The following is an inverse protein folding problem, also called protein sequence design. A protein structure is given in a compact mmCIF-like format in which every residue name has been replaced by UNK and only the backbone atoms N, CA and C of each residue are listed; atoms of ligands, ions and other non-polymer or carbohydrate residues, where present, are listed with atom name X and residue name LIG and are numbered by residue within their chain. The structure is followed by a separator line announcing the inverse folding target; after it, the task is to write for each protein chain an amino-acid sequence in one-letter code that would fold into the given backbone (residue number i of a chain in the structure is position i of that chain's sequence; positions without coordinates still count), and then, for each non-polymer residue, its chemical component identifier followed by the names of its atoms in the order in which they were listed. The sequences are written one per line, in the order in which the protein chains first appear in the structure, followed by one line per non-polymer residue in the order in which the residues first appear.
data_IF_593487440712
#
_entry.id   IF_593487440712
#
_cell.length_a   1.000
_cell.length_b   1.000
_cell.length_c   1.000
_cell.angle_alpha   90.00
_cell.angle_beta   90.00
_cell.angle_gamma   90.00
#
_symmetry.space_group_name_H-M   'P 1'
#
loop_
_entity.id
_entity.type
_entity.pdbx_description
1 polymer ?
#
# COMPACT_ATOMS: atom_id res chain seq x y z
N UNK A 1 -8.35 -42.49 28.00
CA UNK A 1 -6.54 -41.51 26.84
C UNK A 1 -7.52 -40.50 25.85
N UNK A 2 -8.60 -39.35 26.77
CA UNK A 2 -9.24 -38.59 25.43
C UNK A 2 -9.06 -37.49 25.62
N UNK A 3 -7.98 -37.12 26.62
CA UNK A 3 -7.60 -35.23 26.86
C UNK A 3 -6.92 -34.52 25.97
N UNK A 4 -5.94 -35.20 25.26
CA UNK A 4 -5.15 -34.58 24.46
C UNK A 4 -5.35 -33.91 23.05
N UNK A 5 -6.61 -34.72 22.62
CA UNK A 5 -7.26 -34.06 21.04
C UNK A 5 -7.96 -32.88 21.01
N UNK A 6 -8.75 -32.31 22.08
CA UNK A 6 -9.52 -31.68 22.85
C UNK A 6 -8.96 -29.67 22.17
N UNK A 7 -7.65 -30.26 23.45
CA UNK A 7 -7.02 -28.83 23.75
C UNK A 7 -5.87 -28.91 22.48
N UNK A 8 -5.74 -29.90 21.48
CA UNK A 8 -4.91 -28.95 20.07
C UNK A 8 -5.98 -28.31 18.92
N UNK A 9 -7.31 -28.61 19.39
CA UNK A 9 -8.03 -27.72 18.24
C UNK A 9 -8.28 -26.47 19.09
N UNK A 10 -8.41 -26.35 20.11
CA UNK A 10 -8.66 -24.86 20.76
C UNK A 10 -7.72 -24.19 20.38
N UNK A 11 -6.58 -24.64 20.53
CA UNK A 11 -4.76 -23.72 20.67
C UNK A 11 -4.96 -23.52 19.11
N UNK A 12 -5.31 -24.39 17.56
CA UNK A 12 -5.57 -23.98 16.39
C UNK A 12 -6.26 -22.94 16.09
N UNK A 13 -7.90 -22.61 16.89
CA UNK A 13 -8.49 -21.91 16.84
C UNK A 13 -8.28 -20.67 17.32
N UNK A 14 -6.99 -20.28 18.50
CA UNK A 14 -7.07 -19.56 19.10
C UNK A 14 -5.91 -19.05 18.73
N UNK A 15 -4.96 -19.70 17.66
CA UNK A 15 -3.93 -19.21 16.94
C UNK A 15 -4.51 -18.58 15.29
N UNK A 16 -4.93 -18.99 14.87
CA UNK A 16 -5.91 -18.49 13.59
C UNK A 16 -7.03 -16.88 13.96
N UNK A 17 -7.03 -17.34 14.79
CA UNK A 17 -8.30 -16.00 15.57
C UNK A 17 -7.01 -14.53 15.56
N UNK A 18 -6.12 -15.12 16.68
CA UNK A 18 -5.04 -14.30 17.04
C UNK A 18 -4.36 -13.81 15.78
N UNK A 19 -4.02 -14.40 14.76
CA UNK A 19 -3.34 -14.19 13.71
C UNK A 19 -4.69 -12.89 12.81
N UNK A 20 -5.51 -13.13 12.98
CA UNK A 20 -6.42 -12.45 12.13
C UNK A 20 -6.90 -11.31 13.08
N UNK A 21 -6.30 -11.21 14.60
CA UNK A 21 -6.67 -10.11 15.04
C UNK A 21 -5.58 -8.75 15.02
N UNK A 22 -4.50 -9.38 14.45
CA UNK A 22 -2.82 -9.03 14.29
C UNK A 22 -2.93 -8.18 13.11
N UNK A 23 -3.62 -9.03 11.72
CA UNK A 23 -3.33 -8.39 10.69
C UNK A 23 -4.40 -7.01 10.64
N UNK A 24 -5.74 -6.98 11.76
CA UNK A 24 -6.10 -6.01 11.51
C UNK A 24 -5.67 -4.94 12.15
N UNK A 25 -4.67 -4.90 13.18
CA UNK A 25 -4.43 -4.05 13.83
C UNK A 25 -3.25 -3.37 12.85
N UNK A 26 -2.92 -4.35 11.57
CA UNK A 26 -2.12 -3.75 10.68
C UNK A 26 -2.12 -3.18 9.48
N UNK A 27 -3.53 -3.54 9.20
CA UNK A 27 -4.94 -3.14 8.53
C UNK A 27 -5.13 -1.42 8.97
N UNK A 28 -5.06 -1.37 9.97
CA UNK A 28 -5.23 0.21 10.29
C UNK A 28 -4.37 1.08 10.34
N UNK A 29 -3.03 0.70 10.63
CA UNK A 29 -1.54 1.03 10.54
C UNK A 29 -1.52 1.51 8.72
N UNK A 30 -1.78 0.75 8.05
CA UNK A 30 -1.93 1.06 6.48
C UNK A 30 -2.82 2.47 6.43
N UNK A 31 -4.11 2.03 6.85
CA UNK A 31 -5.12 3.50 6.80
C UNK A 31 -4.50 4.52 7.00
N UNK A 32 -3.72 5.01 8.65
CA UNK A 32 -3.13 6.03 9.05
C UNK A 32 -2.10 6.14 8.24
N UNK A 33 -1.44 5.56 7.46
CA UNK A 33 -0.35 5.86 6.36
C UNK A 33 -1.24 6.33 5.24
N UNK A 34 -2.06 5.94 4.34
CA UNK A 34 -2.67 6.26 3.83
C UNK A 34 -3.55 7.83 3.66
N UNK A 35 -3.93 8.00 4.61
CA UNK A 35 -4.53 9.37 4.70
C UNK A 35 -3.44 10.45 5.09
N UNK A 36 -2.18 10.28 5.87
CA UNK A 36 -1.03 11.43 5.57
C UNK A 36 -0.52 11.07 4.33
N UNK A 37 -0.49 10.27 3.34
CA UNK A 37 0.33 10.01 1.50
C UNK A 37 -0.90 11.18 1.41
N UNK A 38 -2.42 11.10 0.96
CA UNK A 38 -3.21 11.23 0.58
C UNK A 38 -2.99 13.08 0.83
N UNK A 39 -2.89 13.71 1.92
CA UNK A 39 -2.68 14.23 2.66
C UNK A 39 -1.58 15.61 1.91
N UNK A 40 -0.08 14.89 2.15
CA UNK A 40 1.18 14.85 1.13
C UNK A 40 0.91 15.28 -0.36
N UNK A 41 0.40 14.12 -0.89
CA UNK A 41 0.19 14.06 -2.40
C UNK A 41 -0.79 15.62 -2.85
N UNK A 42 -1.94 15.87 -1.88
CA UNK A 42 -2.18 17.22 -1.99
C UNK A 42 -1.57 18.28 -1.91
N UNK A 43 -0.97 18.59 -1.31
CA UNK A 43 -0.02 19.50 -1.06
C UNK A 43 1.24 19.44 -2.64
N UNK A 44 1.69 18.05 -3.05
CA UNK A 44 2.90 18.04 -3.97
C UNK A 44 1.85 18.84 -5.15
N UNK A 45 0.43 18.43 -5.56
CA UNK A 45 -0.44 19.21 -6.24
C UNK A 45 -0.11 20.71 -6.53
N UNK A 46 -0.51 21.03 -5.11
CA UNK A 46 -1.01 22.94 -5.20
C UNK A 46 0.44 22.91 -5.52
N UNK A 47 1.77 22.95 -5.13
CA UNK A 47 2.90 22.89 -5.42
C UNK A 47 2.98 23.14 -6.92
N UNK A 48 2.67 21.78 -7.69
CA UNK A 48 3.38 22.10 -8.81
C UNK A 48 2.40 22.69 -9.66
N UNK A 49 1.10 23.19 -9.14
CA UNK A 49 0.32 24.00 -10.27
C UNK A 49 0.70 25.63 -10.09
N UNK A 50 1.10 26.03 -8.89
CA UNK A 50 2.15 26.78 -8.61
C UNK A 50 2.80 26.93 -9.36
N UNK A 51 4.19 26.30 -9.20
CA UNK A 51 5.44 26.15 -10.53
C UNK A 51 5.03 26.47 -11.55
N UNK A 52 4.17 25.36 -12.47
CA UNK A 52 3.54 25.95 -14.09
C UNK A 52 2.89 27.02 -14.14
N UNK A 53 2.09 28.00 -12.78
CA UNK A 53 1.79 29.06 -13.13
C UNK A 53 2.89 30.30 -13.14
N UNK A 54 3.66 29.99 -12.18
CA UNK A 54 4.99 31.12 -12.70
C UNK A 54 5.82 30.99 -13.94
N UNK A 55 5.88 29.75 -14.24
CA UNK A 55 6.81 29.33 -16.18
C UNK A 55 8.34 29.85 -15.53
N UNK A 56 9.08 29.31 -16.42
CA UNK A 56 10.67 30.07 -16.79
C UNK A 56 10.85 30.93 -16.56
N UNK A 57 10.00 32.14 -16.58
CA UNK A 57 10.46 33.59 -15.99
C UNK A 57 10.83 34.11 -14.48
N UNK A 58 10.36 33.22 -13.70
CA UNK A 58 10.58 33.69 -12.59
C UNK A 58 11.17 32.17 -11.96
N UNK A 59 12.35 31.78 -12.32
CA UNK A 59 13.07 30.60 -12.13
C UNK A 59 13.52 30.73 -10.23
N UNK A 60 13.71 31.88 -9.67
CA UNK A 60 13.85 31.88 -8.46
C UNK A 60 12.98 31.26 -7.27
N UNK A 61 11.64 31.50 -8.00
CA UNK A 61 10.30 31.38 -7.35
C UNK A 61 10.59 29.76 -7.32
N UNK A 62 10.52 29.43 -8.98
CA UNK A 62 10.27 27.56 -9.21
C UNK A 62 11.23 26.87 -8.37
N UNK A 63 12.41 27.57 -9.04
CA UNK A 63 13.46 26.65 -7.78
C UNK A 63 13.16 26.36 -5.96
N UNK A 64 12.74 27.62 -5.74
CA UNK A 64 12.22 27.31 -4.15
C UNK A 64 11.28 26.25 -4.01
N UNK A 65 9.99 26.71 -4.44
CA UNK A 65 8.64 25.52 -4.46
C UNK A 65 9.77 23.91 -5.29
N UNK A 66 10.48 23.76 -5.70
CA UNK A 66 11.03 22.77 -6.20
C UNK A 66 11.70 22.20 -5.25
N UNK A 67 12.52 22.71 -4.72
CA UNK A 67 12.96 22.08 -3.05
C UNK A 67 11.53 21.82 -2.13
N UNK A 68 10.80 22.95 -1.85
CA UNK A 68 9.78 22.62 -1.07
C UNK A 68 8.98 20.90 -1.28
N UNK A 69 8.83 20.76 -3.14
CA UNK A 69 7.75 19.30 -3.34
C UNK A 69 9.41 18.38 -3.12
N UNK A 70 10.37 18.39 -3.28
CA UNK A 70 11.55 17.47 -2.56
C UNK A 70 11.36 17.07 -1.12
N UNK A 71 10.84 18.01 -0.51
CA UNK A 71 10.45 17.99 1.05
C UNK A 71 9.36 16.81 0.85
N UNK A 72 8.58 17.04 0.22
CA UNK A 72 7.26 16.54 0.58
C UNK A 72 7.54 14.83 -0.23
N UNK A 73 8.49 14.59 -1.48
CA UNK A 73 8.41 13.52 -2.11
C UNK A 73 9.38 12.59 -0.72
N UNK A 74 10.22 13.21 -0.20
CA UNK A 74 11.00 12.23 1.41
C UNK A 74 10.25 12.04 2.14
N UNK A 75 9.33 12.70 2.57
CA UNK A 75 8.00 12.28 3.91
C UNK A 75 7.18 11.25 3.09
N UNK A 76 6.59 11.53 2.13
CA UNK A 76 6.04 10.52 0.91
C UNK A 76 6.64 9.32 0.81
N UNK A 77 8.02 8.76 0.72
CA UNK A 77 8.38 7.77 0.56
C UNK A 77 8.59 7.43 2.05
N UNK A 78 8.73 8.13 3.01
CA UNK A 78 8.72 7.70 4.95
C UNK A 78 7.45 6.94 4.98
N UNK A 79 6.40 7.37 4.45
CA UNK A 79 4.88 6.66 4.42
C UNK A 79 4.82 5.68 3.76
N UNK A 80 5.19 5.44 2.36
CA UNK A 80 5.15 4.62 1.94
C UNK A 80 5.87 3.35 2.36
N UNK A 81 7.17 3.34 2.89
CA UNK A 81 8.14 2.39 3.48
C UNK A 81 6.99 1.61 4.69
N UNK A 82 6.16 3.03 5.79
CA UNK A 82 6.05 2.23 6.76
C UNK A 82 4.39 1.53 6.20
N UNK A 83 3.78 1.70 5.04
CA UNK A 83 2.70 1.14 4.96
C UNK A 83 2.89 -0.18 4.88
N UNK A 84 4.43 -0.57 3.89
CA UNK A 84 4.79 -1.52 3.03
C UNK A 84 5.69 -2.47 4.42
N UNK A 85 5.64 -2.07 5.24
CA UNK A 85 6.22 -2.90 6.49
C UNK A 85 4.78 -3.42 7.39
N UNK A 86 3.80 -2.70 7.55
CA UNK A 86 2.57 -2.97 7.94
C UNK A 86 1.86 -4.15 7.29
N UNK A 87 1.61 -4.20 5.52
CA UNK A 87 1.79 -4.93 5.00
C UNK A 87 2.10 -6.02 5.00
N UNK A 88 3.46 -6.11 5.45
CA UNK A 88 4.42 -7.46 5.30
C UNK A 88 4.12 -7.97 6.99
N UNK A 89 4.11 -7.30 7.47
CA UNK A 89 3.73 -7.92 8.87
C UNK A 89 2.35 -8.69 8.70
N UNK A 90 1.31 -8.13 8.32
CA UNK A 90 0.43 -8.53 7.94
C UNK A 90 0.29 -9.75 7.01
N UNK A 91 1.03 -9.76 6.08
CA UNK A 91 1.61 -11.35 4.82
C UNK A 91 2.18 -12.47 6.46
N UNK A 92 2.88 -11.90 6.74
CA UNK A 92 3.51 -13.32 7.74
C UNK A 92 2.42 -13.96 8.31
N UNK A 93 1.58 -12.83 8.92
CA UNK A 93 0.35 -13.36 9.75
C UNK A 93 -0.03 -15.09 9.02
N UNK A 94 -0.23 -14.50 7.73
CA UNK A 94 -1.10 -15.23 6.67
C UNK A 94 -0.67 -16.80 7.24
N UNK A 95 1.30 -16.95 7.46
CA UNK A 95 1.93 -17.87 7.30
C UNK A 95 1.65 -18.76 8.41
N UNK A 96 1.14 -17.93 9.56
CA UNK A 96 0.51 -18.80 10.85
C UNK A 96 -0.64 -19.04 10.88
N UNK A 97 -1.84 -18.49 9.92
CA UNK A 97 -3.06 -18.94 9.90
C UNK A 97 -2.85 -20.35 8.45
N UNK A 98 -2.55 -20.14 7.94
CA UNK A 98 -1.59 -22.18 6.95
C UNK A 98 -1.22 -22.74 7.81
N UNK A 99 -0.15 -22.69 8.68
CA UNK A 99 0.26 -24.01 9.93
C UNK A 99 -1.09 -24.63 10.09
N UNK A 100 -1.75 -23.47 10.59
CA UNK A 100 -3.08 -23.95 11.41
C UNK A 100 -3.77 -24.55 10.77
N UNK A 101 -4.03 -24.26 9.73
CA UNK A 101 -5.56 -24.48 8.96
C UNK A 101 -6.32 -25.76 8.21
N UNK A 102 -5.17 -26.88 8.83
CA UNK A 102 -5.36 -27.98 8.43
C UNK A 102 -5.93 -28.61 9.80
N UNK A 103 -5.78 -27.84 11.04
CA UNK A 103 -6.10 -28.33 12.43
C UNK A 103 -7.26 -28.04 13.26
N UNK A 104 -8.04 -27.35 11.94
CA UNK A 104 -9.05 -26.38 12.26
C UNK A 104 -10.34 -27.79 11.92
N UNK A 105 -11.20 -28.64 13.23
CA UNK A 105 -11.99 -29.56 13.20
C UNK A 105 -13.46 -28.95 12.29
N UNK A 106 -14.35 -28.05 12.17
CA UNK A 106 -14.93 -27.11 11.80
C UNK A 106 -14.48 -27.12 10.04
N UNK A 107 -15.00 -28.30 9.37
CA UNK A 107 -14.91 -28.13 7.80
C UNK A 107 -15.18 -26.88 7.05
N UNK A 108 -16.55 -26.14 7.32
CA UNK A 108 -16.94 -25.21 6.90
C UNK A 108 -16.09 -23.78 7.44
N UNK A 109 -15.54 -23.95 8.64
CA UNK A 109 -14.64 -22.81 9.00
C UNK A 109 -13.29 -22.74 8.56
N UNK A 110 -12.57 -24.01 8.36
CA UNK A 110 -11.67 -24.34 7.47
C UNK A 110 -11.45 -24.11 5.51
N UNK A 111 -12.60 -24.28 5.41
CA UNK A 111 -12.95 -24.08 3.94
C UNK A 111 -12.76 -22.41 3.53
N UNK A 112 -13.97 -21.75 4.71
CA UNK A 112 -14.43 -20.11 4.41
C UNK A 112 -12.91 -19.71 4.79
N UNK A 113 -11.92 -20.06 5.63
CA UNK A 113 -10.41 -19.95 6.47
C UNK A 113 -9.69 -19.55 4.76
N UNK A 114 -9.44 -20.87 3.90
CA UNK A 114 -8.76 -21.28 3.10
C UNK A 114 -8.96 -19.70 1.86
N UNK A 115 -10.15 -19.90 1.46
CA UNK A 115 -10.95 -18.89 0.77
C UNK A 115 -10.42 -17.22 1.26
N UNK A 116 -10.32 -17.26 2.22
CA UNK A 116 -9.57 -15.68 2.80
C UNK A 116 -8.24 -15.37 2.62
N UNK A 117 -7.55 -16.45 3.31
CA UNK A 117 -6.33 -16.35 2.93
C UNK A 117 -5.82 -16.36 1.82
N UNK A 118 -6.46 -17.27 0.93
CA UNK A 118 -6.05 -17.42 -1.15
C UNK A 118 -6.15 -15.67 -1.61
N UNK A 119 -6.93 -15.00 -0.74
CA UNK A 119 -7.57 -13.93 -1.20
C UNK A 119 -6.11 -12.38 -0.88
N UNK A 120 -6.42 -12.80 0.54
CA UNK A 120 -5.38 -12.07 1.13
C UNK A 120 -4.06 -12.16 0.51
N UNK A 121 -3.82 -13.48 0.08
CA UNK A 121 -2.09 -13.64 -0.27
C UNK A 121 -2.38 -12.61 -1.62
N UNK A 122 -3.25 -12.85 -2.80
CA UNK A 122 -3.34 -11.82 -3.98
C UNK A 122 -3.60 -10.23 -3.80
N UNK A 123 -4.18 -10.18 -2.89
CA UNK A 123 -4.35 -8.81 -1.90
C UNK A 123 -2.79 -8.17 -2.11
N UNK A 124 -2.03 -8.83 -1.28
CA UNK A 124 -0.76 -8.62 -0.63
C UNK A 124 0.28 -8.51 -1.48
N UNK A 125 0.48 -9.44 -2.58
CA UNK A 125 1.26 -9.19 -3.71
C UNK A 125 0.89 -8.30 -4.54
N UNK A 126 -0.34 -7.93 -5.05
CA UNK A 126 -1.07 -6.72 -5.77
C UNK A 126 -0.08 -5.70 -5.20
N UNK A 127 -0.50 -5.36 -3.63
CA UNK A 127 0.18 -4.09 -3.00
C UNK A 127 2.05 -4.14 -3.02
N UNK A 128 2.04 -5.47 -3.22
CA UNK A 128 4.01 -5.36 -3.34
C UNK A 128 4.01 -4.57 -4.21
N UNK A 129 3.33 -4.73 -5.65
CA UNK A 129 3.27 -3.79 -7.04
C UNK A 129 3.24 -2.86 -6.78
N UNK A 130 2.32 -2.51 -6.06
CA UNK A 130 1.43 -0.81 -6.12
C UNK A 130 2.75 -0.02 -5.46
N UNK A 131 3.73 -1.09 -4.23
CA UNK A 131 4.59 -0.09 -3.62
C UNK A 131 5.94 -0.02 -4.48
N UNK A 132 6.23 -0.52 -5.53
CA UNK A 132 7.26 -0.91 -6.42
C UNK A 132 6.82 0.78 -7.43
N UNK A 133 5.62 0.23 -7.97
CA UNK A 133 5.33 1.53 -9.08
C UNK A 133 5.32 2.61 -8.37
N UNK A 134 5.04 2.76 -7.04
CA UNK A 134 4.94 4.45 -6.18
C UNK A 134 6.26 4.65 -5.67
N UNK A 135 7.34 3.78 -5.26
CA UNK A 135 8.57 4.20 -4.95
C UNK A 135 9.35 4.73 -6.47
N UNK A 136 9.06 4.05 -7.80
CA UNK A 136 9.36 4.35 -9.19
C UNK A 136 8.69 6.12 -9.09
N UNK A 137 7.24 5.83 -8.97
CA UNK A 137 7.09 7.47 -9.35
C UNK A 137 7.33 8.74 -8.32
N UNK A 138 7.92 7.91 -7.02
CA UNK A 138 8.52 9.31 -6.14
C UNK A 138 9.98 9.55 -6.60
N UNK A 139 10.37 8.44 -7.41
CA UNK A 139 11.86 9.09 -8.12
C UNK A 139 12.18 9.83 -9.20
N UNK A 140 11.05 9.13 -10.23
CA UNK A 140 10.34 10.04 -11.24
C UNK A 140 10.44 11.55 -11.06
N UNK A 141 8.96 11.82 -9.95
CA UNK A 141 8.93 13.50 -9.15
C UNK A 141 10.38 13.54 -9.01
N UNK A 142 11.18 13.07 -7.99
CA UNK A 142 11.92 13.81 -7.86
C UNK A 142 13.57 14.10 -8.69
N UNK A 143 13.15 13.27 -9.63
CA UNK A 143 14.48 13.75 -11.13
C UNK A 143 13.59 15.55 -11.43
N UNK A 144 12.26 15.33 -11.90
CA UNK A 144 11.44 16.56 -12.34
C UNK A 144 12.00 17.82 -11.39
N UNK A 145 11.76 17.85 -10.13
CA UNK A 145 11.67 18.99 -9.51
C UNK A 145 13.45 19.14 -9.46
N UNK A 146 14.73 18.21 -9.93
CA UNK A 146 16.04 18.54 -9.54
C UNK A 146 16.00 18.82 -11.12
N UNK A 147 15.49 19.19 -11.84
CA UNK A 147 15.42 19.58 -13.81
C UNK A 147 15.16 20.92 -12.71
N UNK A 148 13.69 20.91 -12.46
CA UNK A 148 13.27 22.35 -12.42
C UNK A 148 14.15 23.38 -11.87
N UNK A 149 15.28 22.95 -10.62
CA UNK A 149 16.31 23.91 -10.02
C UNK A 149 17.35 24.28 -11.14
N UNK A 150 17.73 23.57 -12.18
CA UNK A 150 18.42 24.19 -13.39
C UNK A 150 18.04 25.36 -13.84
N UNK A 151 18.68 26.45 -14.26
CA UNK A 151 18.32 27.22 -15.17
C UNK A 151 18.84 27.04 -16.54
N UNK A 152 19.22 25.96 -16.96
CA UNK A 152 19.80 25.85 -18.17
C UNK A 152 18.72 24.48 -18.57
N UNK A 153 17.62 23.74 -17.72
CA UNK A 153 16.63 22.80 -17.97
C UNK A 153 16.23 23.73 -19.25
N UNK A 154 16.30 22.38 -20.68
CA UNK A 154 14.96 22.73 -22.13
C UNK A 154 13.79 22.67 -21.53
N UNK A 155 12.61 22.61 -22.59
CA UNK A 155 11.64 23.00 -22.23
C UNK A 155 11.32 21.37 -22.85
N UNK A 156 12.42 20.54 -23.83
CA UNK A 156 12.18 18.99 -24.36
C UNK A 156 12.50 18.38 -22.76
N UNK A 157 13.70 18.78 -22.49
CA UNK A 157 13.61 18.17 -21.06
C UNK A 157 12.69 17.43 -19.94
N UNK A 158 11.88 18.92 -19.56
CA UNK A 158 11.24 19.11 -18.88
C UNK A 158 9.55 17.97 -19.35
N UNK A 159 9.78 18.25 -20.53
CA UNK A 159 8.33 17.53 -21.24
C UNK A 159 8.25 16.02 -21.36
N UNK A 160 9.62 15.35 -21.58
CA UNK A 160 9.74 13.91 -21.48
C UNK A 160 9.95 13.64 -19.93
N UNK A 161 10.42 14.08 -19.19
CA UNK A 161 10.06 13.67 -17.79
C UNK A 161 8.49 13.73 -17.31
N UNK A 162 8.11 15.01 -17.69
CA UNK A 162 6.38 14.66 -17.32
C UNK A 162 5.90 13.33 -17.84
N UNK A 163 6.25 13.08 -19.08
CA UNK A 163 5.72 12.33 -19.80
C UNK A 163 5.88 10.39 -19.22
N UNK A 164 7.38 10.84 -19.06
CA UNK A 164 7.44 9.38 -18.03
C UNK A 164 6.91 9.23 -16.65
N UNK A 165 6.56 10.46 -15.72
CA UNK A 165 5.80 10.35 -14.92
C UNK A 165 4.54 10.01 -15.23
N UNK A 166 3.61 10.76 -16.41
CA UNK A 166 2.26 10.44 -16.89
C UNK A 166 2.47 8.73 -16.88
N UNK A 167 3.28 8.42 -17.73
CA UNK A 167 3.04 7.10 -17.79
C UNK A 167 2.83 5.93 -16.49
N UNK A 168 3.88 6.27 -15.91
CA UNK A 168 4.19 5.68 -14.63
C UNK A 168 2.92 5.52 -13.74
N UNK A 169 2.24 6.78 -13.73
CA UNK A 169 1.03 7.06 -12.59
C UNK A 169 0.06 6.39 -13.47
N UNK A 170 -0.10 6.32 -14.91
CA UNK A 170 -1.33 5.37 -15.37
C UNK A 170 -1.29 4.03 -14.92
N UNK A 171 0.02 3.47 -14.92
CA UNK A 171 0.42 2.25 -14.60
C UNK A 171 -0.21 1.76 -12.70
N UNK A 172 0.51 2.93 -12.07
CA UNK A 172 -0.27 2.77 -10.53
C UNK A 172 -1.70 2.89 -9.96
N UNK A 173 -2.52 3.67 -11.06
CA UNK A 173 -3.78 3.80 -10.97
C UNK A 173 -3.87 2.42 -11.61
N UNK A 174 -3.80 1.70 -12.22
CA UNK A 174 -4.44 0.16 -12.66
C UNK A 174 -4.06 -0.65 -11.33
N UNK A 175 -3.03 -0.75 -11.17
CA UNK A 175 -2.66 -1.61 -9.74
C UNK A 175 -3.68 -1.43 -8.66
N UNK A 176 -3.27 -0.22 -8.80
CA UNK A 176 -4.28 0.48 -7.31
C UNK A 176 -5.76 0.18 -7.29
N UNK A 177 -6.42 -0.17 -8.57
CA UNK A 177 -7.48 -0.84 -8.80
C UNK A 177 -7.57 -1.68 -8.71
N UNK A 178 -6.51 -2.64 -9.10
CA UNK A 178 -6.56 -4.01 -8.87
C UNK A 178 -6.62 -4.52 -7.46
N UNK A 179 -5.81 -3.50 -6.29
CA UNK A 179 -4.87 -4.22 -4.70
C UNK A 179 -6.89 -3.78 -4.49
N UNK A 180 -7.63 -2.35 -5.05
CA UNK A 180 -9.15 -1.99 -4.11
C UNK A 180 -10.02 -3.53 -4.59
N UNK A 181 -10.40 -3.95 -5.67
CA UNK A 181 -10.50 -5.15 -6.06
C UNK A 181 -10.59 -6.61 -5.55
N UNK A 182 -9.37 -6.57 -4.80
CA UNK A 182 -8.86 -7.84 -4.25
C UNK A 182 -9.16 -7.43 -2.21
N UNK A 183 -9.16 -6.36 -2.03
CA UNK A 183 -9.63 -5.48 -0.65
C UNK A 183 -11.25 -5.69 -0.75
N UNK A 184 -12.17 -5.16 -1.63
CA UNK A 184 -13.67 -5.50 -1.33
C UNK A 184 -13.82 -7.13 -1.28
N UNK A 185 -12.88 -8.14 -1.50
CA UNK A 185 -13.17 -9.10 -1.82
C UNK A 185 -13.00 -9.85 -0.68
N UNK A 186 -11.83 -9.41 -0.38
CA UNK A 186 -11.08 -9.73 1.00
C UNK A 186 -12.21 -9.68 2.25
N UNK A 187 -12.35 -8.20 2.21
CA UNK A 187 -13.29 -7.61 3.02
C UNK A 187 -14.89 -8.21 3.43
N UNK A 188 -15.28 -8.92 1.92
CA UNK A 188 -16.58 -9.95 2.15
C UNK A 188 -16.68 -10.79 2.85
N UNK A 189 -15.51 -11.70 2.27
CA UNK A 189 -15.20 -12.62 2.84
C UNK A 189 -14.86 -12.37 4.28
N UNK A 190 -14.02 -12.07 4.60
CA UNK A 190 -13.69 -12.05 6.00
C UNK A 190 -15.03 -11.44 7.02
N UNK A 191 -16.37 -10.62 6.61
CA UNK A 191 -17.40 -10.96 7.17
C UNK A 191 -18.18 -11.85 7.19
N UNK A 192 -18.30 -12.39 6.16
CA UNK A 192 -18.46 -13.96 6.37
C UNK A 192 -18.22 -15.32 6.92
N UNK A 193 -16.87 -15.20 7.09
CA UNK A 193 -15.95 -16.15 8.37
C UNK A 193 -16.29 -15.04 9.40
N UNK A 194 -16.33 -14.28 9.76
CA UNK A 194 -16.80 -13.30 11.11
C UNK A 194 -17.94 -14.14 11.46
N UNK A 195 -18.92 -14.31 10.59
CA UNK A 195 -20.53 -14.41 10.68
C UNK A 195 -20.63 -16.32 11.41
N UNK A 196 -19.95 -17.04 10.84
CA UNK A 196 -19.76 -18.36 10.82
C UNK A 196 -18.75 -18.28 12.41
N UNK A 197 -17.97 -17.83 12.99
CA UNK A 197 -16.83 -18.50 13.58
C UNK A 197 -17.49 -17.83 15.07
N UNK A 198 -18.81 -17.72 15.12
CA UNK A 198 -19.50 -17.20 16.70
C UNK A 198 -19.62 -18.45 17.28
#
# INVERSE_FOLDING_TARGET
MLFLVTSCNELANEEVLSAFQKIGKYENSVVEQQEKLSGLEQKQNQLYDRIMSYGIKRFTKVAQLSKESLELIEERDKHIEKEYKAIQSAKQQINTIKKNIDQLRDENIRRQVNRLVNIAEKRYETYGNLYLHYKELLSLEKELYTLLQNKYVTPEQLQQQINRINEQYKELVSINDQFNEYTEKYNKEKKRLYNVWK
#
